data_IF_699398621254
#
_entry.id   IF_699398621254
#
_cell.length_a   1.000
_cell.length_b   1.000
_cell.length_c   1.000
_cell.angle_alpha   90.00
_cell.angle_beta   90.00
_cell.angle_gamma   90.00
#
_symmetry.space_group_name_H-M   'P 1'
#
loop_
_entity.id
_entity.type
_entity.pdbx_description
1 polymer ?
#
# COMPACT_ATOMS: atom_id res chain seq x y z
N UNK A 1 -30.22 5.90 12.43
CA UNK A 1 -29.95 6.49 11.05
C UNK A 1 -29.10 5.48 10.26
N UNK A 2 -29.28 4.30 9.30
CA UNK A 2 -29.01 3.70 8.70
C UNK A 2 -27.83 4.51 7.56
N UNK A 3 -26.82 4.04 7.56
CA UNK A 3 -25.55 4.51 6.48
C UNK A 3 -26.22 3.85 5.01
N UNK A 4 -26.12 4.91 4.37
CA UNK A 4 -26.84 4.24 3.15
C UNK A 4 -25.99 3.32 2.88
N UNK A 5 -25.80 2.16 2.55
CA UNK A 5 -25.09 1.34 1.89
C UNK A 5 -25.26 1.60 0.36
N UNK A 6 -24.50 2.82 -0.15
CA UNK A 6 -24.44 2.89 -1.49
C UNK A 6 -23.18 1.73 -1.94
N UNK A 7 -23.39 1.12 -2.40
CA UNK A 7 -22.63 -0.13 -3.33
C UNK A 7 -22.16 0.77 -4.65
N UNK A 8 -21.13 1.58 -4.60
CA UNK A 8 -20.28 1.83 -5.71
C UNK A 8 -20.43 1.34 -7.18
N UNK A 9 -20.85 1.36 -8.12
CA UNK A 9 -20.28 0.94 -9.18
C UNK A 9 -19.30 0.19 -9.60
N UNK A 10 -18.30 -0.01 -9.70
CA UNK A 10 -16.65 0.03 -10.13
C UNK A 10 -17.08 0.61 -11.84
N UNK A 11 -17.57 -0.05 -12.25
CA UNK A 11 -18.18 0.15 -13.93
C UNK A 11 -18.30 1.71 -14.21
N UNK A 12 -19.69 2.50 -13.18
CA UNK A 12 -19.42 3.78 -13.26
C UNK A 12 -18.71 4.51 -12.67
N UNK A 13 -18.06 4.61 -11.95
CA UNK A 13 -16.22 4.70 -11.70
C UNK A 13 -15.45 4.93 -12.70
N UNK A 14 -15.26 3.71 -13.11
CA UNK A 14 -14.30 3.50 -14.72
C UNK A 14 -14.51 4.18 -16.08
N UNK A 15 -15.54 4.07 -16.08
CA UNK A 15 -16.30 4.22 -17.16
C UNK A 15 -16.54 5.49 -17.72
N UNK A 16 -16.66 5.75 -18.38
CA UNK A 16 -17.57 7.34 -19.45
C UNK A 16 -18.17 7.09 -20.29
N UNK A 17 -19.27 8.24 -20.83
CA UNK A 17 -19.71 7.80 -21.86
C UNK A 17 -19.48 7.40 -23.16
N UNK A 18 -18.27 7.63 -23.09
CA UNK A 18 -17.47 7.56 -24.66
C UNK A 18 -16.27 6.36 -24.14
N UNK A 19 -16.27 6.17 -22.90
CA UNK A 19 -15.13 5.14 -22.76
C UNK A 19 -15.28 3.76 -22.17
N UNK A 20 -15.19 3.34 -22.22
CA UNK A 20 -15.71 1.39 -21.20
C UNK A 20 -14.77 0.90 -20.71
N UNK A 21 -13.44 1.61 -21.55
CA UNK A 21 -11.64 0.71 -21.36
C UNK A 21 -10.86 1.11 -20.61
N UNK A 22 -9.87 0.52 -20.09
CA UNK A 22 -8.58 0.89 -19.63
C UNK A 22 -7.52 0.52 -20.32
N UNK A 23 -6.40 1.01 -19.94
CA UNK A 23 -5.12 0.57 -20.79
C UNK A 23 -3.81 0.27 -19.84
N UNK A 24 -3.29 -1.05 -20.77
CA UNK A 24 -1.84 -1.09 -20.09
C UNK A 24 -1.03 -0.20 -21.03
N UNK A 25 0.27 -0.56 -20.07
CA UNK A 25 1.52 0.03 -20.15
C UNK A 25 1.80 -0.08 -21.33
N UNK A 26 1.61 -1.23 -22.25
CA UNK A 26 2.00 -1.75 -23.89
C UNK A 26 0.82 -0.82 -24.43
N UNK A 27 0.14 -0.57 -24.14
CA UNK A 27 -1.01 0.40 -25.01
C UNK A 27 -2.20 -0.48 -25.34
N UNK A 28 -2.55 -1.58 -24.44
CA UNK A 28 -3.93 -3.09 -24.36
C UNK A 28 -4.52 -2.50 -23.99
N UNK A 29 -6.05 -2.43 -24.55
CA UNK A 29 -7.14 -1.96 -24.28
C UNK A 29 -8.05 -3.03 -23.00
N UNK A 30 -8.51 -2.96 -21.98
CA UNK A 30 -8.90 -3.77 -21.46
C UNK A 30 -10.52 -2.92 -20.92
N UNK A 31 -11.75 -4.18 -21.37
CA UNK A 31 -12.91 -3.44 -20.58
C UNK A 31 -13.05 -3.30 -19.12
N UNK A 32 -13.25 -2.51 -18.82
CA UNK A 32 -13.77 -2.22 -17.39
C UNK A 32 -14.74 -3.30 -16.27
N UNK A 33 -15.62 -3.80 -17.81
CA UNK A 33 -16.41 -4.92 -17.25
C UNK A 33 -15.26 -6.10 -16.40
N UNK A 34 -14.11 -6.96 -17.29
CA UNK A 34 -13.14 -7.73 -16.62
C UNK A 34 -12.99 -7.83 -15.53
N UNK A 35 -13.32 -6.08 -14.64
CA UNK A 35 -12.46 -5.78 -13.22
C UNK A 35 -13.97 -6.61 -12.25
N UNK A 36 -14.85 -6.58 -13.04
CA UNK A 36 -16.05 -7.04 -11.80
C UNK A 36 -15.46 -8.24 -11.45
N UNK A 37 -16.04 -8.22 -9.89
CA UNK A 37 -15.69 -9.55 -9.46
C UNK A 37 -14.58 -9.59 -8.80
N UNK A 38 -13.52 -8.74 -9.44
CA UNK A 38 -11.66 -8.91 -8.57
C UNK A 38 -11.78 -7.70 -7.17
N UNK A 39 -10.66 -8.00 -6.92
CA UNK A 39 -10.28 -7.09 -5.58
C UNK A 39 -9.17 -5.52 -6.79
N UNK A 40 -10.02 -4.67 -6.23
CA UNK A 40 -9.28 -3.57 -7.11
C UNK A 40 -8.70 -2.33 -6.41
N UNK A 41 -7.49 -2.04 -6.42
CA UNK A 41 -6.86 -1.11 -6.05
C UNK A 41 -6.90 -0.01 -7.11
N UNK A 42 -7.39 1.42 -6.46
CA UNK A 42 -7.56 2.64 -7.16
C UNK A 42 -6.08 3.25 -6.93
N UNK A 43 -5.02 3.10 -7.34
CA UNK A 43 -3.77 4.06 -6.72
C UNK A 43 -3.92 5.76 -7.46
N UNK A 44 -3.34 6.45 -7.20
CA UNK A 44 -3.67 7.77 -6.91
C UNK A 44 -2.20 8.18 -6.81
N UNK A 45 -1.43 8.73 -8.07
CA UNK A 45 -0.13 9.34 -7.77
C UNK A 45 0.33 9.74 -8.98
N UNK A 46 2.05 10.04 -9.11
CA UNK A 46 2.32 10.67 -10.22
C UNK A 46 3.89 10.98 -10.21
N UNK A 47 4.90 10.87 -10.85
CA UNK A 47 5.85 10.84 -11.42
C UNK A 47 7.02 11.76 -10.53
N UNK A 48 6.27 13.17 -10.50
CA UNK A 48 6.83 14.29 -10.02
C UNK A 48 6.82 14.04 -8.48
N UNK A 49 6.14 13.11 -7.60
CA UNK A 49 6.21 12.97 -6.20
C UNK A 49 6.80 11.91 -5.89
N UNK A 50 8.05 12.40 -4.93
CA UNK A 50 9.07 11.56 -4.53
C UNK A 50 8.95 10.38 -3.78
N UNK A 51 7.74 10.15 -2.51
CA UNK A 51 7.02 9.27 -1.66
C UNK A 51 6.34 8.56 -2.81
N UNK A 52 5.66 8.52 -3.96
CA UNK A 52 5.21 7.93 -4.71
C UNK A 52 6.08 7.20 -5.52
N UNK A 53 7.36 7.40 -5.76
CA UNK A 53 8.36 6.88 -6.58
C UNK A 53 8.75 6.09 -5.53
N UNK A 54 8.99 6.21 -4.05
CA UNK A 54 8.96 5.20 -3.16
C UNK A 54 8.48 3.94 -3.10
N UNK A 55 6.90 4.69 -3.07
CA UNK A 55 5.49 3.64 -2.90
C UNK A 55 5.75 2.34 -3.68
N UNK A 56 6.03 3.06 -5.80
CA UNK A 56 5.48 2.13 -6.62
C UNK A 56 6.40 1.31 -6.71
N UNK A 57 7.71 0.60 -6.36
CA UNK A 57 8.17 -0.36 -6.50
C UNK A 57 7.89 -1.94 -5.18
N UNK A 58 7.27 -1.24 -3.90
CA UNK A 58 6.71 -1.57 -3.25
C UNK A 58 5.19 -2.63 -3.93
N UNK A 59 4.75 -1.93 -4.51
CA UNK A 59 3.39 -2.14 -4.66
C UNK A 59 3.49 -3.11 -5.94
N UNK A 60 4.40 -2.78 -6.79
CA UNK A 60 4.60 -3.68 -7.85
C UNK A 60 4.97 -4.96 -7.43
N UNK A 61 6.08 -5.44 -6.80
CA UNK A 61 6.29 -6.95 -5.79
C UNK A 61 4.77 -7.35 -4.76
N UNK A 62 4.21 -6.41 -4.26
CA UNK A 62 2.56 -7.24 -3.94
C UNK A 62 1.56 -7.65 -4.78
N UNK A 63 1.80 -6.79 -6.05
CA UNK A 63 1.00 -6.76 -7.30
C UNK A 63 1.11 -8.20 -7.68
N UNK A 64 2.33 -8.30 -7.85
CA UNK A 64 2.79 -10.14 -9.22
C UNK A 64 2.69 -10.95 -8.15
N UNK A 65 2.80 -10.60 -6.88
CA UNK A 65 2.73 -12.09 -6.15
C UNK A 65 0.97 -12.37 -5.78
N UNK A 66 -0.01 -11.35 -6.23
CA UNK A 66 -1.29 -11.66 -6.02
C UNK A 66 -1.46 -11.30 -7.59
N UNK A 67 -1.34 -11.32 -8.69
CA UNK A 67 -1.89 -11.48 -9.84
C UNK A 67 -1.75 -12.41 -9.96
N UNK A 68 -0.85 -13.29 -9.92
CA UNK A 68 -0.55 -14.56 -10.25
C UNK A 68 -1.92 -15.56 -10.14
N UNK A 69 -3.01 -14.97 -8.83
CA UNK A 69 -4.17 -15.89 -8.48
C UNK A 69 -5.36 -15.20 -9.49
N UNK A 70 -4.73 -14.49 -10.03
CA UNK A 70 -5.71 -13.51 -10.74
C UNK A 70 -7.44 -12.30 -10.45
N UNK A 71 -7.38 -12.71 -9.35
CA UNK A 71 -8.21 -12.06 -8.41
C UNK A 71 -8.17 -10.77 -8.03
N UNK A 72 -6.58 -9.87 -8.18
CA UNK A 72 -6.29 -8.54 -7.69
C UNK A 72 -6.01 -7.97 -8.81
N UNK A 73 -6.72 -6.47 -8.78
CA UNK A 73 -5.97 -5.64 -9.97
C UNK A 73 -6.01 -4.29 -9.62
N UNK A 74 -4.61 -3.37 -10.20
CA UNK A 74 -4.28 -1.68 -10.34
C UNK A 74 -5.09 -1.31 -10.83
N UNK A 75 -5.36 -0.12 -10.26
CA UNK A 75 -6.17 0.89 -11.76
C UNK A 75 -5.08 2.07 -11.32
N UNK A 76 -3.94 2.59 -12.16
CA UNK A 76 -3.47 4.03 -11.74
C UNK A 76 -4.52 5.25 -12.09
N UNK A 77 -4.64 6.29 -11.49
CA UNK A 77 -5.33 7.49 -11.22
C UNK A 77 -4.48 8.34 -11.34
N UNK A 78 -3.51 9.20 -12.50
CA UNK A 78 -2.70 9.94 -12.79
C UNK A 78 -2.67 11.11 -12.31
N UNK A 79 -1.88 11.66 -11.46
CA UNK A 79 -1.27 13.64 -11.50
C UNK A 79 -0.67 13.92 -11.96
N UNK A 80 -0.09 13.41 -12.68
CA UNK A 80 0.88 14.08 -14.22
C UNK A 80 0.38 15.07 -14.64
N UNK A 81 1.06 15.73 -15.34
CA UNK A 81 0.83 17.25 -15.86
C UNK A 81 0.72 16.94 -17.60
N UNK A 82 1.60 16.21 -17.89
CA UNK A 82 1.87 15.66 -19.44
C UNK A 82 1.72 14.64 -19.65
N UNK A 83 1.67 14.18 -20.78
CA UNK A 83 1.44 12.29 -21.41
C UNK A 83 2.94 11.79 -21.26
N UNK A 84 3.75 12.89 -21.70
CA UNK A 84 5.41 12.01 -21.60
C UNK A 84 5.60 11.73 -19.98
N UNK A 85 5.44 12.42 -19.06
CA UNK A 85 5.61 12.05 -17.65
C UNK A 85 4.69 10.93 -17.60
N UNK A 86 3.36 11.09 -17.42
CA UNK A 86 2.48 9.86 -17.38
C UNK A 86 3.03 8.41 -18.30
N UNK A 87 3.25 8.34 -19.71
CA UNK A 87 3.85 7.34 -20.25
C UNK A 87 5.07 6.84 -19.82
N UNK A 88 5.97 7.50 -19.60
CA UNK A 88 7.45 7.22 -18.46
C UNK A 88 7.39 6.40 -16.89
N UNK A 89 6.57 7.14 -16.46
CA UNK A 89 6.14 6.49 -14.99
C UNK A 89 4.79 4.99 -15.23
N UNK A 90 4.57 5.44 -16.02
CA UNK A 90 3.13 4.25 -16.47
C UNK A 90 4.02 2.84 -16.74
N UNK A 91 4.88 2.90 -17.39
CA UNK A 91 5.54 2.21 -18.17
C UNK A 91 6.37 1.23 -17.09
N UNK A 92 6.79 1.81 -15.87
CA UNK A 92 7.19 0.81 -15.00
C UNK A 92 6.35 0.08 -13.88
N UNK A 93 5.04 0.09 -14.46
CA UNK A 93 3.59 -0.23 -13.65
C UNK A 93 3.00 -1.95 -14.46
N UNK A 94 2.93 -2.77 -13.62
CA UNK A 94 2.44 -4.09 -14.59
C UNK A 94 0.95 -4.04 -14.64
N UNK A 95 0.02 -3.42 -14.07
CA UNK A 95 -1.07 -3.11 -14.05
C UNK A 95 -1.86 -1.86 -14.96
N UNK A 96 -3.28 -1.65 -15.16
CA UNK A 96 -4.28 -0.80 -15.74
C UNK A 96 -3.73 0.84 -14.65
N UNK A 97 -4.25 1.43 -16.25
CA UNK A 97 -4.32 3.08 -15.84
C UNK A 97 -5.85 3.64 -16.78
N UNK A 98 -6.37 4.34 -15.97
CA UNK A 98 -7.09 5.74 -16.91
C UNK A 98 -6.32 5.96 -17.63
N UNK A 99 -6.90 6.52 -19.01
CA UNK A 99 -6.20 6.95 -20.47
C UNK A 99 -5.61 8.16 -19.36
N UNK A 100 -4.72 8.66 -20.19
CA UNK A 100 -4.10 10.25 -19.87
C UNK A 100 -4.79 11.37 -20.82
N UNK A 101 -5.60 10.70 -21.50
CA UNK A 101 -6.56 12.30 -22.30
C UNK A 101 -7.73 11.77 -21.65
N UNK A 102 -8.61 11.09 -20.72
CA UNK A 102 -9.52 11.14 -19.92
C UNK A 102 -9.30 11.63 -18.33
N UNK A 103 -9.12 13.33 -18.46
CA UNK A 103 -8.89 14.18 -17.58
C UNK A 103 -10.34 14.25 -16.52
N UNK A 104 -11.22 14.33 -17.15
CA UNK A 104 -12.75 14.51 -16.12
C UNK A 104 -12.75 13.10 -15.27
N UNK A 105 -12.30 11.60 -15.78
CA UNK A 105 -13.00 10.87 -15.04
C UNK A 105 -12.09 11.08 -13.94
N UNK A 106 -10.48 11.26 -14.05
CA UNK A 106 -9.35 11.37 -13.54
C UNK A 106 -9.64 12.20 -12.48
N UNK A 107 -10.23 13.65 -12.68
CA UNK A 107 -10.75 14.61 -11.71
C UNK A 107 -11.90 14.24 -10.84
N UNK A 108 -12.60 13.60 -11.53
CA UNK A 108 -14.17 13.08 -10.82
C UNK A 108 -13.92 12.16 -10.02
N UNK A 109 -12.61 11.49 -10.15
CA UNK A 109 -12.48 10.02 -8.91
C UNK A 109 -11.44 10.58 -7.89
N UNK A 110 -10.30 11.94 -8.00
CA UNK A 110 -9.64 12.39 -6.59
C UNK A 110 -10.69 13.26 -6.02
N UNK A 111 -12.16 13.66 -6.68
CA UNK A 111 -12.98 14.43 -5.63
C UNK A 111 -13.96 13.58 -5.33
N UNK A 112 -14.21 12.29 -5.58
CA UNK A 112 -15.13 11.39 -4.81
C UNK A 112 -14.69 10.56 -3.74
N UNK A 113 -13.29 10.33 -3.95
CA UNK A 113 -12.04 9.77 -2.94
C UNK A 113 -11.58 10.83 -2.13
N UNK A 114 -11.92 12.24 -2.23
CA UNK A 114 -11.35 12.94 -1.80
C UNK A 114 -9.74 13.59 -1.24
N UNK A 115 -8.63 13.15 -2.15
CA UNK A 115 -7.67 12.67 -2.52
C UNK A 115 -7.14 14.31 -1.79
N UNK A 116 -6.35 13.88 -0.81
CA UNK A 116 -6.03 15.48 -0.55
C UNK A 116 -4.34 15.55 -0.71
N UNK A 117 -3.66 14.11 -0.57
CA UNK A 117 -2.43 14.03 -1.42
C UNK A 117 -1.99 12.68 -1.90
N UNK A 118 -0.83 12.53 -2.53
CA UNK A 118 -0.33 11.24 -3.14
C UNK A 118 0.90 10.44 -2.70
N UNK A 119 1.36 9.80 -2.46
CA UNK A 119 0.42 8.23 -3.26
C UNK A 119 -0.89 8.36 -1.98
N UNK A 120 -1.75 7.48 -3.12
CA UNK A 120 -3.05 6.89 -1.99
C UNK A 120 -3.80 6.10 -2.79
N UNK A 121 -4.19 4.88 -2.37
CA UNK A 121 -4.57 3.79 -2.63
C UNK A 121 -5.88 3.64 -1.60
N UNK A 122 -7.13 2.98 -2.66
CA UNK A 122 -7.98 3.12 -2.05
C UNK A 122 -8.49 1.76 -2.59
N UNK A 123 -8.82 0.75 -2.04
CA UNK A 123 -8.65 -1.13 -2.09
C UNK A 123 -10.04 -1.38 -2.09
N UNK A 124 -11.24 -1.87 -3.38
CA UNK A 124 -12.28 -2.59 -3.33
C UNK A 124 -12.31 -3.45 -3.15
N UNK A 125 -13.34 -4.30 -2.72
CA UNK A 125 -13.24 -5.79 -2.74
C UNK A 125 -14.26 -6.22 -3.91
N UNK A 126 -14.43 -7.56 -3.57
CA UNK A 126 -15.01 -8.53 -5.32
C UNK A 126 -16.61 -7.76 -5.27
N UNK A 127 -17.43 -6.74 -4.46
CA UNK A 127 -18.76 -6.10 -4.38
C UNK A 127 -18.69 -4.72 -4.98
N UNK A 128 -17.39 -4.37 -5.29
CA UNK A 128 -17.27 -2.86 -5.31
C UNK A 128 -17.03 -1.82 -4.01
N UNK A 129 -17.17 -2.25 -3.13
CA UNK A 129 -17.38 -1.87 -1.44
C UNK A 129 -15.88 -1.42 -1.72
N UNK A 130 -15.28 -0.49 -0.71
CA UNK A 130 -14.23 0.46 -0.54
C UNK A 130 -14.37 -0.77 1.18
N UNK A 131 -12.99 -1.77 0.89
CA UNK A 131 -12.73 -2.59 1.94
C UNK A 131 -11.31 -1.75 2.55
N UNK A 132 -10.57 -0.96 1.91
CA UNK A 132 -9.26 -0.49 2.60
C UNK A 132 -9.00 1.08 2.16
N UNK A 133 -8.96 2.12 2.84
CA UNK A 133 -9.14 3.19 2.46
C UNK A 133 -7.48 4.05 2.18
N UNK A 134 -7.05 2.99 3.91
CA UNK A 134 -5.67 3.64 3.78
C UNK A 134 -4.80 2.75 3.19
N UNK A 135 -5.04 1.67 1.89
CA UNK A 135 -4.17 0.92 1.48
C UNK A 135 -2.75 1.30 1.00
N UNK A 136 -2.06 2.59 1.07
CA UNK A 136 -0.26 2.84 1.12
C UNK A 136 0.29 2.67 2.53
N UNK A 137 -0.89 2.83 3.09
CA UNK A 137 0.29 2.39 4.97
C UNK A 137 -0.31 0.48 5.29
N UNK A 138 -1.54 0.33 4.74
CA UNK A 138 -1.69 -1.22 5.02
C UNK A 138 -0.44 -1.87 4.14
N UNK A 139 -0.32 -1.87 2.69
CA UNK A 139 0.69 -2.24 2.12
C UNK A 139 2.27 -2.46 2.53
N UNK A 140 2.39 -0.77 2.95
CA UNK A 140 3.98 -0.67 3.98
C UNK A 140 4.15 -1.54 4.68
N UNK A 141 3.33 -2.00 5.88
CA UNK A 141 3.18 -2.87 6.90
C UNK A 141 2.87 -3.91 6.55
N UNK A 142 2.17 -4.64 6.19
CA UNK A 142 1.62 -5.92 5.67
C UNK A 142 2.21 -6.68 4.51
N UNK A 143 2.28 -5.62 3.21
CA UNK A 143 2.50 -6.62 1.66
C UNK A 143 1.98 -7.00 1.86
N UNK A 144 1.82 -8.54 1.11
CA UNK A 144 1.39 -9.58 0.36
C UNK A 144 0.75 -10.05 1.43
N UNK A 145 0.95 -10.18 2.81
CA UNK A 145 0.13 -10.67 3.78
C UNK A 145 -1.25 -10.22 4.33
N UNK A 146 -1.41 -8.52 3.78
CA UNK A 146 -2.32 -7.48 3.95
C UNK A 146 -3.74 -8.47 2.95
N UNK A 147 -3.55 -9.02 1.98
CA UNK A 147 -4.51 -9.54 1.40
C UNK A 147 -5.36 -10.64 2.05
N UNK A 148 -6.48 -10.08 1.67
CA UNK A 148 -7.62 -9.36 0.58
C UNK A 148 -7.72 -8.16 1.13
N UNK A 149 -7.11 -7.49 2.28
CA UNK A 149 -7.08 -6.11 2.73
C UNK A 149 -8.18 -5.74 3.23
N UNK A 150 -9.14 -6.39 3.93
CA UNK A 150 -10.30 -6.30 4.24
C UNK A 150 -10.04 -6.26 6.16
N UNK A 151 -10.89 -5.70 6.75
CA UNK A 151 -10.92 -5.54 7.74
C UNK A 151 -10.94 -6.56 8.89
N UNK A 152 -11.33 -7.43 8.78
CA UNK A 152 -11.10 -9.08 9.18
C UNK A 152 -9.63 -9.02 9.58
N UNK A 153 -9.31 -9.25 8.00
CA UNK A 153 -7.70 -9.62 7.72
C UNK A 153 -6.48 -8.98 8.28
N UNK A 154 -6.97 -7.60 8.81
CA UNK A 154 -6.06 -6.20 9.03
C UNK A 154 -6.05 -6.73 10.86
N UNK A 155 -7.21 -7.29 11.53
CA UNK A 155 -7.29 -7.17 12.49
C UNK A 155 -6.99 -8.24 13.07
N UNK A 156 -6.68 -9.41 12.18
CA UNK A 156 -5.62 -11.04 12.80
C UNK A 156 -4.33 -10.72 12.78
N UNK A 157 -3.64 -10.14 11.54
CA UNK A 157 -2.80 -9.46 11.37
C UNK A 157 -1.76 -8.74 12.67
N UNK A 158 -3.28 -7.43 13.25
CA UNK A 158 -2.83 -7.09 14.51
C UNK A 158 -2.60 -7.59 15.65
N UNK A 159 -3.62 -8.45 15.35
CA UNK A 159 -3.98 -9.33 16.81
C UNK A 159 -2.37 -10.10 16.83
N UNK A 160 -2.22 -11.27 15.74
CA UNK A 160 -0.96 -11.97 15.78
C UNK A 160 0.52 -10.93 16.35
N UNK A 161 0.63 -9.43 15.70
CA UNK A 161 1.75 -8.45 16.03
C UNK A 161 2.10 -8.51 17.32
N UNK A 162 0.41 -7.94 18.22
CA UNK A 162 0.37 -7.77 19.21
C UNK A 162 0.84 -9.42 20.17
N UNK A 163 0.42 -9.75 20.11
CA UNK A 163 0.36 -11.27 20.62
C UNK A 163 2.15 -11.63 20.77
N UNK A 164 2.68 -11.34 19.28
CA UNK A 164 4.27 -11.77 19.29
C UNK A 164 4.76 -11.00 20.17
N UNK A 165 4.35 -9.43 20.19
CA UNK A 165 5.10 -8.53 21.12
C UNK A 165 4.87 -9.10 22.58
N UNK A 166 3.94 -9.33 23.05
CA UNK A 166 3.95 -10.22 24.47
C UNK A 166 4.49 -10.66 24.49
N UNK A 167 4.37 -11.47 23.99
CA UNK A 167 5.26 -12.91 23.90
C UNK A 167 6.63 -12.88 23.93
N UNK A 168 7.26 -11.64 23.90
CA UNK A 168 8.79 -11.37 23.57
C UNK A 168 9.51 -11.45 25.24
N UNK A 169 10.85 -12.03 25.43
CA UNK A 169 11.73 -11.67 26.39
C UNK A 169 12.70 -10.91 26.15
N UNK A 170 12.83 -10.50 27.30
CA UNK A 170 14.73 -9.24 26.80
C UNK A 170 15.78 -10.49 26.39
N UNK A 171 16.02 -11.76 26.39
CA UNK A 171 16.21 -12.53 25.71
C UNK A 171 16.24 -12.92 24.35
N UNK A 172 14.67 -13.23 24.09
CA UNK A 172 14.56 -13.15 22.62
C UNK A 172 15.04 -12.09 21.83
N UNK A 173 14.91 -10.52 22.43
CA UNK A 173 15.03 -9.81 21.79
C UNK A 173 16.71 -9.08 21.90
N UNK A 174 17.33 -9.47 22.45
CA UNK A 174 18.93 -8.85 22.80
C UNK A 174 19.98 -10.09 22.39
N UNK A 175 19.47 -11.07 22.58
CA UNK A 175 20.42 -12.11 22.38
C UNK A 175 20.42 -12.78 20.80
N UNK A 176 21.74 -13.19 19.89
CA UNK A 176 21.39 -13.13 18.75
C UNK A 176 22.49 -14.55 18.62
N UNK A 177 22.73 -15.30 18.00
CA UNK A 177 23.29 -16.33 17.70
C UNK A 177 24.74 -16.02 17.94
N UNK A 178 25.63 -14.59 17.86
CA UNK A 178 26.82 -14.07 17.88
C UNK A 178 27.32 -12.86 19.23
N UNK A 179 25.78 -12.61 20.12
CA UNK A 179 25.87 -11.50 20.70
C UNK A 179 25.32 -11.85 22.05
N UNK A 180 25.12 -12.43 23.38
CA UNK A 180 24.58 -12.55 24.66
C UNK A 180 24.82 -11.14 25.69
N UNK A 181 24.82 -10.40 25.30
CA UNK A 181 25.72 -9.19 26.06
C UNK A 181 25.15 -7.76 25.40
N UNK A 182 24.92 -6.70 26.13
CA UNK A 182 24.82 -5.34 25.75
C UNK A 182 26.02 -4.32 26.43
N UNK A 183 26.14 -3.53 26.08
CA UNK A 183 27.50 -2.25 26.03
C UNK A 183 27.23 -1.31 26.76
N UNK A 184 27.72 -0.96 28.44
CA UNK A 184 27.45 0.64 29.27
C UNK A 184 27.97 1.10 28.65
N UNK A 185 28.07 2.26 29.34
CA UNK A 185 28.44 3.70 28.44
C UNK A 185 29.81 3.60 28.92
N UNK A 186 30.51 2.98 29.90
CA UNK A 186 32.20 2.72 30.23
C UNK A 186 32.70 1.55 28.87
N UNK A 187 31.49 0.89 28.16
CA UNK A 187 31.86 0.22 27.15
C UNK A 187 32.20 -1.13 27.85
N UNK A 188 31.82 -1.67 28.76
CA UNK A 188 31.72 -2.82 29.39
C UNK A 188 30.57 -3.72 28.87
N UNK A 189 30.60 -5.23 28.90
CA UNK A 189 29.94 -5.60 28.58
C UNK A 189 29.25 -6.37 29.60
N UNK A 190 27.33 -6.15 29.43
CA UNK A 190 26.70 -6.74 30.29
C UNK A 190 25.79 -7.87 30.15
N UNK A 191 26.18 -9.24 30.41
CA UNK A 191 25.59 -10.54 29.96
C UNK A 191 23.54 -9.94 30.06
N UNK A 192 22.83 -10.27 28.98
CA UNK A 192 21.45 -10.00 28.73
C UNK A 192 20.57 -10.44 29.68
N UNK A 193 21.08 -12.00 30.34
CA UNK A 193 20.79 -12.92 31.17
C UNK A 193 20.85 -11.87 32.46
N UNK A 194 21.58 -10.71 32.95
CA UNK A 194 21.43 -10.11 34.49
C UNK A 194 20.86 -9.00 33.95
N UNK A 195 19.91 -8.78 33.29
CA UNK A 195 18.72 -7.81 32.81
C UNK A 195 17.70 -8.38 33.34
N UNK A 196 17.57 -9.86 33.21
CA UNK A 196 16.26 -10.75 33.29
C UNK A 196 15.70 -9.85 34.96
N UNK A 197 14.31 -9.96 35.37
CA UNK A 197 13.77 -9.08 36.02
C UNK A 197 13.85 -7.82 36.33
N UNK A 198 14.98 -7.12 35.46
CA UNK A 198 14.53 -5.71 35.96
C UNK A 198 13.85 -4.75 34.80
N UNK A 199 13.18 -3.71 35.29
CA UNK A 199 12.25 -3.09 34.33
C UNK A 199 13.85 -2.36 33.30
N UNK A 200 13.21 -2.96 32.29
CA UNK A 200 13.88 -2.32 31.04
C UNK A 200 13.72 -1.74 30.26
N UNK A 201 13.85 -0.34 29.88
CA UNK A 201 13.45 0.68 29.08
C UNK A 201 14.29 0.23 27.36
N UNK A 202 13.67 0.15 26.56
CA UNK A 202 14.28 0.19 24.84
C UNK A 202 14.10 1.93 24.78
N UNK A 203 15.10 2.47 23.95
CA UNK A 203 15.19 3.59 23.61
C UNK A 203 15.37 3.41 22.05
N UNK A 204 14.76 3.75 21.11
CA UNK A 204 15.12 4.13 19.80
C UNK A 204 15.55 5.36 19.13
N UNK A 205 16.43 5.61 18.48
CA UNK A 205 16.49 7.21 17.92
C UNK A 205 16.90 6.59 16.04
N UNK A 206 15.85 7.37 15.23
CA UNK A 206 16.79 7.39 14.24
C UNK A 206 17.17 8.97 13.49
N UNK A 207 18.50 8.54 12.83
CA UNK A 207 18.70 9.76 12.63
C UNK A 207 18.43 9.70 10.88
N UNK A 208 17.96 10.07 10.55
CA UNK A 208 17.38 10.71 9.24
C UNK A 208 18.34 11.45 8.69
N UNK A 209 19.48 10.73 7.75
CA UNK A 209 20.35 11.81 6.73
C UNK A 209 19.84 12.24 5.99
N UNK A 210 19.54 13.61 6.21
CA UNK A 210 19.04 14.99 4.73
C UNK A 210 20.00 14.10 3.46
N UNK A 211 19.61 13.41 2.99
CA UNK A 211 20.35 13.79 1.37
C UNK A 211 19.66 15.32 0.86
N UNK A 212 20.84 16.45 1.37
CA UNK A 212 20.71 17.53 0.73
C UNK A 212 20.57 17.47 -0.91
N UNK A 213 20.20 17.92 -2.02
CA UNK A 213 19.51 17.66 -3.22
C UNK A 213 21.14 18.31 -3.83
#
# INVERSE_FOLDING_TARGET
MATEDVSLDLSKLLSSEERDFLIRNNGDQVKVSNLVGKIVGFYFSGSWCGPCRNFTPLLVEVYEQLSSKGDFEVVFISSDRDDESFNTYFSEMPWLAIPFSDTETRKRLKEVFKVRGIPNLVIFDTNGKVSCDNGVSTVKEHGVDGYPFNLDRLNFLKEQEENAKKNQTISSILVSSSRDYVISNDGKKIPVLDLEGKLVGLYFSIHAHRIVP
#
